data_IF_921377614605
#
_entry.id   IF_921377614605
#
_cell.length_a   1.000
_cell.length_b   1.000
_cell.length_c   1.000
_cell.angle_alpha   90.00
_cell.angle_beta   90.00
_cell.angle_gamma   90.00
#
_symmetry.space_group_name_H-M   'P 1'
#
loop_
_entity.id
_entity.type
_entity.pdbx_description
1 polymer ?
#
# COMPACT_ATOMS: atom_id res chain seq x y z
N UNK A 1 4.99 8.90 5.47
CA UNK A 1 4.32 9.55 4.56
C UNK A 1 3.80 9.47 3.04
N UNK A 2 4.61 8.58 2.26
CA UNK A 2 4.26 7.73 1.47
C UNK A 2 2.03 7.38 1.32
N UNK A 3 1.54 6.37 2.10
CA UNK A 3 0.38 5.91 2.44
C UNK A 3 -0.14 6.96 2.56
N UNK A 4 0.20 8.38 3.58
CA UNK A 4 -0.72 9.64 4.18
C UNK A 4 -0.81 10.44 2.67
N UNK A 5 0.09 10.96 1.77
CA UNK A 5 0.07 11.41 0.40
C UNK A 5 -0.70 10.62 -0.68
N UNK A 6 -1.27 9.25 -0.16
CA UNK A 6 -1.77 9.04 -1.30
C UNK A 6 -3.12 8.96 -0.72
N UNK A 7 -3.30 8.39 0.48
CA UNK A 7 -4.80 8.56 1.23
C UNK A 7 -5.58 9.59 1.16
N UNK A 8 -4.40 10.42 1.87
CA UNK A 8 -5.01 12.01 2.34
C UNK A 8 -5.14 12.57 1.24
N UNK A 9 -4.37 12.84 0.10
CA UNK A 9 -3.79 13.62 -0.84
C UNK A 9 -5.07 13.59 -1.92
N UNK A 10 -6.04 11.94 -1.94
CA UNK A 10 -6.70 10.91 -2.87
C UNK A 10 -8.14 11.73 -2.19
N UNK A 11 -7.91 11.84 -0.84
CA UNK A 11 -9.32 12.23 -0.46
C UNK A 11 -9.82 13.20 -0.47
N UNK A 12 -8.56 14.60 -0.19
CA UNK A 12 -8.88 15.89 -0.43
C UNK A 12 -9.24 16.55 -2.46
N UNK A 13 -8.55 15.60 -2.73
CA UNK A 13 -8.30 16.26 -4.65
C UNK A 13 -9.84 15.31 -4.69
N UNK A 14 -10.45 14.33 -4.27
CA UNK A 14 -11.44 14.05 -4.61
C UNK A 14 -12.80 14.29 -4.03
N UNK A 15 -13.01 15.21 -3.04
CA UNK A 15 -14.17 15.62 -2.11
C UNK A 15 -15.12 15.71 -2.66
N UNK A 16 -15.15 16.62 -3.34
CA UNK A 16 -16.40 16.62 -4.25
C UNK A 16 -16.95 15.78 -5.30
N UNK A 17 -16.40 14.66 -5.49
CA UNK A 17 -16.79 13.17 -6.15
C UNK A 17 -17.42 12.52 -5.32
N UNK A 18 -17.05 12.73 -3.66
CA UNK A 18 -17.83 11.62 -2.88
C UNK A 18 -16.74 11.86 -1.61
N UNK A 19 -17.33 11.40 -0.57
CA UNK A 19 -16.41 11.27 0.77
C UNK A 19 -16.33 9.65 1.47
N UNK A 20 -16.34 8.88 0.41
CA UNK A 20 -16.94 7.75 1.02
C UNK A 20 -15.24 6.69 0.74
N UNK A 21 -14.65 5.82 1.85
CA UNK A 21 -13.45 5.54 1.85
C UNK A 21 -13.17 4.06 1.82
N UNK A 22 -12.98 3.45 1.63
CA UNK A 22 -12.65 1.73 2.00
C UNK A 22 -11.16 1.21 2.32
N UNK A 23 -10.91 0.55 3.44
CA UNK A 23 -9.95 -0.15 3.47
C UNK A 23 -10.25 -1.57 4.66
N UNK A 24 -8.62 -1.99 4.73
CA UNK A 24 -9.42 -3.14 5.57
C UNK A 24 -8.85 -3.13 7.38
N UNK A 25 -9.25 -3.67 8.43
CA UNK A 25 -9.12 -3.32 9.54
C UNK A 25 -7.78 -4.17 10.22
N UNK A 26 -7.12 -4.40 9.04
CA UNK A 26 -5.54 -5.05 9.50
C UNK A 26 -4.50 -4.61 9.15
N UNK A 27 -4.56 -2.60 8.35
CA UNK A 27 -3.77 -2.16 7.47
C UNK A 27 -3.02 -1.86 8.77
N UNK A 28 -1.21 -1.14 8.28
CA UNK A 28 -0.51 -0.71 9.12
C UNK A 28 -0.95 0.59 9.60
N UNK A 29 -0.52 1.18 11.17
CA UNK A 29 -1.09 2.46 11.33
C UNK A 29 -0.82 3.31 10.92
N UNK A 30 0.01 3.48 9.84
CA UNK A 30 0.20 4.25 8.61
C UNK A 30 -0.93 4.46 7.85
N UNK A 31 -1.83 3.46 7.75
CA UNK A 31 -3.05 3.56 6.85
C UNK A 31 -4.32 4.12 7.65
N UNK A 32 -4.07 2.72 9.41
CA UNK A 32 -5.23 3.11 9.77
C UNK A 32 -5.58 4.38 10.52
N UNK A 33 -4.32 5.30 11.10
CA UNK A 33 -4.63 6.39 11.91
C UNK A 33 -5.03 6.82 10.78
N UNK A 34 -4.45 7.46 9.62
CA UNK A 34 -4.42 8.35 8.40
C UNK A 34 -6.26 8.66 8.24
N UNK A 35 -6.64 7.01 8.17
CA UNK A 35 -8.10 7.04 7.85
C UNK A 35 -9.15 7.41 8.93
N UNK A 36 -8.43 7.41 10.73
CA UNK A 36 -9.26 7.64 11.47
C UNK A 36 -9.10 9.21 11.52
N UNK A 37 -8.09 9.76 11.32
CA UNK A 37 -7.94 11.40 10.87
C UNK A 37 -9.10 11.25 9.77
N UNK A 38 -9.12 11.44 8.81
CA UNK A 38 -10.08 11.68 7.54
C UNK A 38 -11.21 11.26 7.87
N UNK A 39 -11.84 10.34 8.77
CA UNK A 39 -13.55 10.00 9.33
C UNK A 39 -13.60 11.69 10.13
N UNK A 40 -12.24 12.26 11.24
CA UNK A 40 -12.67 13.51 11.80
C UNK A 40 -13.18 14.54 10.67
N UNK A 41 -12.34 14.71 9.66
CA UNK A 41 -12.44 15.95 8.68
C UNK A 41 -13.97 15.21 7.71
N UNK A 42 -14.42 14.28 8.14
CA UNK A 42 -16.25 14.44 7.65
C UNK A 42 -16.27 13.32 6.49
N UNK A 43 -14.99 13.03 6.05
CA UNK A 43 -15.39 11.08 5.15
C UNK A 43 -15.76 10.23 5.94
N UNK A 44 -16.42 9.17 5.22
CA UNK A 44 -17.02 7.94 5.46
C UNK A 44 -15.73 6.46 4.94
N UNK A 45 -15.91 5.95 6.44
CA UNK A 45 -14.62 4.95 6.15
C UNK A 45 -15.37 3.52 6.55
N UNK A 46 -15.43 2.82 5.80
CA UNK A 46 -15.66 1.45 5.78
C UNK A 46 -14.66 0.09 5.82
N UNK A 47 -14.14 -0.26 7.14
CA UNK A 47 -13.27 -1.41 6.96
C UNK A 47 -13.50 -2.44 6.59
N UNK A 48 -13.25 -2.96 5.85
CA UNK A 48 -13.39 -4.56 5.90
C UNK A 48 -12.85 -5.36 6.89
N UNK A 49 -13.43 -6.71 7.42
CA UNK A 49 -13.01 -6.99 8.37
C UNK A 49 -12.68 -8.11 7.48
N UNK A 50 -11.42 -8.53 8.19
CA UNK A 50 -10.66 -10.26 7.37
C UNK A 50 -11.34 -11.27 8.02
N UNK A 51 -11.17 -12.83 7.46
CA UNK A 51 -11.34 -13.58 8.00
C UNK A 51 -10.25 -14.28 8.68
N UNK A 52 -10.66 -15.39 9.30
CA UNK A 52 -9.92 -16.15 10.51
C UNK A 52 -8.17 -16.50 10.12
N UNK A 53 -8.48 -16.34 8.48
CA UNK A 53 -6.77 -16.59 8.00
C UNK A 53 -6.73 -15.45 7.61
N UNK A 54 -6.95 -14.40 7.99
CA UNK A 54 -5.94 -12.78 7.99
C UNK A 54 -6.92 -12.35 6.48
N UNK A 55 -7.55 -12.75 6.02
CA UNK A 55 -7.96 -12.08 4.41
C UNK A 55 -9.14 -11.67 4.12
N UNK A 56 -9.18 -10.73 3.12
CA UNK A 56 -10.55 -10.18 2.63
C UNK A 56 -10.80 -11.13 1.31
N UNK A 57 -12.13 -11.13 0.80
CA UNK A 57 -12.67 -11.51 -0.46
C UNK A 57 -12.93 -10.23 -1.26
N UNK A 58 -12.95 -10.60 -2.65
CA UNK A 58 -13.45 -9.78 -3.86
C UNK A 58 -14.49 -9.37 -3.80
N UNK A 59 -15.86 -10.20 -2.84
CA UNK A 59 -17.02 -9.88 -3.02
C UNK A 59 -17.61 -9.03 -1.72
N UNK A 60 -16.49 -9.03 -0.67
CA UNK A 60 -16.44 -8.12 0.65
C UNK A 60 -16.62 -6.77 -0.19
N UNK A 61 -15.34 -6.64 -1.03
CA UNK A 61 -14.98 -5.42 -1.56
C UNK A 61 -16.14 -5.03 -2.29
N UNK A 62 -16.74 -6.00 -3.67
CA UNK A 62 -17.94 -5.63 -4.10
C UNK A 62 -18.84 -4.82 -3.45
N UNK A 63 -19.66 -5.50 -2.75
CA UNK A 63 -20.61 -5.26 -1.51
C UNK A 63 -20.10 -3.87 -0.82
N UNK A 64 -19.28 -3.49 -0.36
CA UNK A 64 -18.87 -2.22 0.16
C UNK A 64 -19.23 -1.20 -0.72
N UNK A 65 -18.44 -1.13 -2.11
CA UNK A 65 -18.22 -0.30 -2.83
C UNK A 65 -19.82 0.51 -3.04
N UNK A 66 -19.60 1.93 -3.35
CA UNK A 66 -20.81 2.99 -3.18
C UNK A 66 -20.49 3.76 -4.80
N UNK A 67 -21.30 4.44 -4.99
CA UNK A 67 -21.11 5.19 -6.08
C UNK A 67 -20.58 6.60 -5.52
N UNK A 68 -20.33 6.77 -4.45
CA UNK A 68 -19.37 8.02 -3.73
C UNK A 68 -18.06 7.27 -3.40
N UNK A 69 -18.10 6.30 -3.67
CA UNK A 69 -16.83 5.48 -3.04
C UNK A 69 -15.35 6.19 -3.82
N UNK A 70 -14.42 6.81 -3.37
CA UNK A 70 -13.38 7.51 -4.24
C UNK A 70 -11.92 7.15 -3.78
N UNK A 71 -12.05 5.99 -3.04
CA UNK A 71 -10.47 5.49 -2.19
C UNK A 71 -10.98 3.99 -2.27
N UNK A 72 -9.95 3.25 -2.41
CA UNK A 72 -10.17 2.00 -1.59
C UNK A 72 -8.86 1.71 -1.59
N UNK A 73 -7.97 1.73 -0.05
CA UNK A 73 -6.89 1.36 0.07
C UNK A 73 -6.48 0.08 0.84
N UNK A 74 -5.99 -0.99 0.04
CA UNK A 74 -5.56 -2.10 0.83
C UNK A 74 -3.97 -2.71 0.74
N UNK A 75 -3.41 -3.16 1.86
CA UNK A 75 -2.42 -3.22 2.06
C UNK A 75 -1.96 -4.50 1.17
N UNK A 76 -0.88 -4.46 0.47
CA UNK A 76 -0.34 -6.13 -0.42
C UNK A 76 -0.24 -7.24 0.45
N UNK A 77 0.85 -7.38 1.43
CA UNK A 77 0.71 -7.98 2.45
C UNK A 77 0.93 -7.52 3.31
N UNK A 78 0.13 -8.16 4.51
CA UNK A 78 0.10 -7.95 6.27
C UNK A 78 1.56 -8.02 6.92
N UNK A 79 2.12 -6.95 7.47
CA UNK A 79 3.46 -6.97 8.37
C UNK A 79 3.31 -8.09 9.11
N UNK A 80 2.57 -8.33 9.63
CA UNK A 80 2.50 -9.38 11.23
C UNK A 80 2.49 -11.02 10.77
N UNK A 81 1.09 -11.04 10.30
CA UNK A 81 0.77 -12.17 9.57
C UNK A 81 2.06 -12.73 8.12
N UNK A 82 1.99 -12.18 7.32
CA UNK A 82 2.89 -12.96 6.05
C UNK A 82 1.73 -12.52 5.27
N UNK A 83 0.32 -12.97 5.55
CA UNK A 83 -0.68 -12.70 4.61
C UNK A 83 -1.04 -11.48 3.49
N UNK A 84 -0.80 -12.45 2.08
CA UNK A 84 -1.01 -11.93 0.73
C UNK A 84 -2.40 -11.31 0.46
N UNK A 85 -3.00 -10.34 -0.01
CA UNK A 85 -3.98 -9.85 -0.39
C UNK A 85 -4.31 -10.13 -1.77
N UNK A 86 -5.93 -10.39 -2.17
CA UNK A 86 -6.09 -10.30 -3.88
C UNK A 86 -6.02 -9.05 -4.10
N UNK A 87 -4.63 -8.63 -4.22
CA UNK A 87 -4.32 -7.01 -5.43
C UNK A 87 -5.37 -7.37 -6.90
N UNK A 88 -4.78 -8.17 -7.35
CA UNK A 88 -4.80 -7.91 -9.18
C UNK A 88 -6.18 -8.71 -9.14
N UNK A 89 -7.28 -9.82 -7.96
CA UNK A 89 -8.90 -9.57 -7.88
C UNK A 89 -9.23 -8.17 -7.62
N UNK A 90 -8.72 -7.47 -6.59
CA UNK A 90 -9.07 -6.14 -5.96
C UNK A 90 -9.19 -5.17 -7.63
N UNK A 91 -8.20 -5.10 -8.22
CA UNK A 91 -7.69 -4.48 -9.42
C UNK A 91 -8.67 -4.55 -10.61
N UNK A 92 -9.27 -5.99 -10.70
CA UNK A 92 -10.20 -5.77 -11.72
C UNK A 92 -11.57 -5.49 -11.45
N UNK A 93 -11.64 -5.66 -10.22
CA UNK A 93 -13.01 -5.18 -9.89
C UNK A 93 -13.26 -3.17 -9.67
N UNK A 94 -12.06 -2.69 -9.97
CA UNK A 94 -11.93 -1.47 -9.72
C UNK A 94 -11.92 -0.29 -11.17
N UNK A 95 -11.32 -1.38 -12.14
CA UNK A 95 -11.02 -1.00 -13.28
C UNK A 95 -12.25 -0.28 -13.77
N UNK A 96 -13.37 -0.97 -13.77
CA UNK A 96 -14.55 -0.25 -14.23
C UNK A 96 -15.43 1.17 -12.64
N UNK A 97 -14.19 1.31 -11.80
CA UNK A 97 -14.89 1.94 -10.68
C UNK A 97 -14.36 3.39 -10.76
N UNK A 98 -15.10 4.18 -10.34
CA UNK A 98 -14.39 5.51 -10.09
C UNK A 98 -13.23 5.80 -9.08
N UNK A 99 -13.52 5.01 -8.19
CA UNK A 99 -12.14 4.50 -6.73
C UNK A 99 -10.79 4.94 -7.26
N UNK A 100 -10.01 5.47 -6.53
CA UNK A 100 -8.55 5.39 -7.21
C UNK A 100 -8.19 4.10 -6.04
N UNK A 101 -7.29 3.44 -6.93
CA UNK A 101 -6.65 2.22 -5.92
C UNK A 101 -5.35 2.53 -5.35
N UNK A 102 -5.43 2.63 -4.40
CA UNK A 102 -3.83 2.44 -3.73
C UNK A 102 -3.82 1.18 -2.45
N UNK A 103 -2.14 0.84 -2.46
CA UNK A 103 -1.37 -0.26 -2.14
C UNK A 103 -0.45 0.16 -1.14
N UNK A 104 -0.53 -0.38 0.47
CA UNK A 104 0.66 -0.11 0.38
C UNK A 104 1.47 -1.73 0.48
N UNK A 105 2.38 -1.44 -0.66
CA UNK A 105 3.04 -2.70 -0.74
C UNK A 105 4.77 -2.76 -0.35
N UNK A 106 4.74 -1.93 1.04
CA UNK A 106 6.13 -2.21 1.84
C UNK A 106 6.43 -3.36 2.19
N UNK A 107 5.60 -4.49 1.74
CA UNK A 107 6.26 -6.02 2.31
C UNK A 107 6.45 -6.83 1.68
N UNK A 108 6.43 -6.13 0.32
CA UNK A 108 6.39 -7.59 -1.02
C UNK A 108 6.98 -6.96 -2.01
N UNK A 109 7.55 -5.57 -2.14
CA UNK A 109 8.50 -4.74 -2.83
C UNK A 109 9.77 -5.31 -3.04
N UNK A 110 10.61 -5.97 -4.27
CA UNK A 110 11.78 -6.81 -3.76
C UNK A 110 11.60 -8.18 -3.31
N UNK A 111 10.47 -8.79 -2.58
CA UNK A 111 10.16 -10.23 -2.59
C UNK A 111 9.50 -10.68 -3.60
N UNK A 112 8.60 -10.27 -4.12
CA UNK A 112 7.39 -11.13 -4.95
C UNK A 112 7.43 -9.80 -6.27
N UNK A 113 7.35 -10.56 -7.57
CA UNK A 113 6.52 -9.72 -8.57
C UNK A 113 5.81 -8.66 -8.70
N UNK A 114 6.07 -7.35 -8.93
CA UNK A 114 5.37 -6.77 -8.79
C UNK A 114 5.05 -5.75 -9.94
N UNK A 115 3.65 -5.87 -10.42
CA UNK A 115 3.34 -4.82 -12.11
C UNK A 115 2.04 -3.70 -11.95
N UNK A 116 2.02 -3.23 -11.02
CA UNK A 116 0.86 -1.78 -10.98
C UNK A 116 0.34 -1.99 -11.74
N UNK A 117 0.57 -1.57 -13.33
CA UNK A 117 -0.55 -1.58 -13.99
C UNK A 117 -1.16 -2.56 -14.79
N UNK A 118 -0.80 -3.76 -14.56
CA UNK A 118 -1.42 -5.23 -15.02
C UNK A 118 -2.31 -5.24 -13.64
N UNK A 119 -2.04 -5.07 -12.28
CA UNK A 119 -2.99 -5.10 -11.37
C UNK A 119 -3.89 -3.55 -11.22
N UNK A 120 -4.03 -2.96 -12.20
CA UNK A 120 -4.79 -1.67 -11.95
C UNK A 120 -4.62 -1.26 -10.77
N UNK A 121 -3.17 -0.78 -10.43
CA UNK A 121 -3.34 0.13 -8.54
C UNK A 121 -2.57 1.61 -9.79
N UNK A 122 -3.02 2.54 -9.01
CA UNK A 122 -2.91 4.00 -9.26
C UNK A 122 -2.40 4.46 -8.39
N UNK A 123 -1.56 3.98 -7.01
CA UNK A 123 -0.90 4.43 -6.17
C UNK A 123 -0.32 3.14 -5.55
N UNK A 124 0.87 3.76 -5.07
CA UNK A 124 1.52 2.39 -4.31
C UNK A 124 2.51 3.16 -3.34
N UNK A 125 2.34 2.47 -2.41
CA UNK A 125 3.53 3.08 -1.39
C UNK A 125 4.91 1.79 -1.26
N UNK A 126 5.80 2.45 -0.97
CA UNK A 126 7.20 1.66 -0.48
C UNK A 126 7.99 2.43 0.57
N UNK A 127 9.19 1.33 0.97
CA UNK A 127 9.75 2.21 2.28
C UNK A 127 11.00 1.43 1.76
N UNK A 128 12.19 2.00 1.63
CA UNK A 128 13.30 1.38 1.54
C UNK A 128 14.22 0.47 2.65
N UNK A 129 14.30 1.09 3.93
CA UNK A 129 14.27 0.11 4.59
C UNK A 129 13.63 -1.45 5.14
N UNK A 130 12.51 -1.76 4.58
CA UNK A 130 12.39 -3.41 3.93
C UNK A 130 12.66 -4.16 3.02
N UNK A 131 14.27 -3.31 2.04
CA UNK A 131 14.64 -3.92 0.73
C UNK A 131 16.53 -3.52 1.09
N UNK A 132 16.35 -3.50 2.59
CA UNK A 132 18.08 -3.11 3.55
C UNK A 132 18.80 -1.60 2.55
N UNK A 133 17.71 -1.12 2.23
CA UNK A 133 17.82 0.65 1.69
C UNK A 133 17.89 0.78 3.13
N UNK A 134 17.70 2.26 3.19
CA UNK A 134 18.58 3.65 4.41
C UNK A 134 16.72 3.99 4.95
N UNK A 135 17.14 4.34 6.45
CA UNK A 135 15.42 4.40 6.66
C UNK A 135 15.24 6.00 6.75
N UNK A 136 13.81 5.93 6.57
CA UNK A 136 13.78 7.39 6.10
C UNK A 136 13.79 8.23 4.68
N UNK A 137 13.79 7.21 3.47
CA UNK A 137 13.42 6.75 2.51
C UNK A 137 12.47 6.48 1.76
N UNK A 138 11.60 6.49 1.07
CA UNK A 138 10.58 5.75 0.25
C UNK A 138 10.14 6.24 -1.36
N UNK A 139 9.41 5.71 -1.72
CA UNK A 139 8.57 6.51 -3.12
C UNK A 139 7.37 6.04 -2.79
N UNK A 140 6.36 6.76 -3.48
CA UNK A 140 5.03 7.02 -3.74
C UNK A 140 4.87 6.70 -5.35
N UNK A 141 4.64 5.47 -5.98
CA UNK A 141 4.14 5.26 -7.19
C UNK A 141 3.05 5.95 -7.38
N UNK A 142 2.81 6.95 -8.24
CA UNK A 142 1.47 7.70 -8.96
C UNK A 142 1.34 7.51 -10.63
N UNK A 143 0.15 6.83 -10.49
CA UNK A 143 0.00 6.09 -12.27
C UNK A 143 -0.76 7.80 -12.74
N UNK A 144 -0.31 8.20 -14.20
CA UNK A 144 -0.31 9.22 -14.64
C UNK A 144 -1.82 9.55 -14.77
N UNK A 145 -2.06 10.81 -14.66
CA UNK A 145 -3.28 11.03 -14.57
C UNK A 145 -4.17 11.21 -12.94
N UNK A 146 -3.64 10.83 -12.15
CA UNK A 146 -4.24 10.44 -10.86
C UNK A 146 -4.07 12.04 -10.12
N UNK A 147 -5.12 12.42 -9.47
CA UNK A 147 -4.61 13.38 -9.31
C UNK A 147 -4.49 13.50 -7.11
N UNK A 148 -3.60 14.44 -6.93
CA UNK A 148 -3.44 14.43 -5.54
C UNK A 148 -3.47 15.37 -4.82
N UNK A 149 -4.32 16.00 -3.91
CA UNK A 149 -4.04 17.42 -3.38
C UNK A 149 -3.16 17.00 -2.60
N UNK A 150 -2.04 18.33 -2.17
CA UNK A 150 -0.63 18.70 -1.31
C UNK A 150 -0.94 18.41 -0.03
N UNK A 151 0.09 17.76 0.54
CA UNK A 151 -0.07 17.32 2.07
C UNK A 151 0.96 18.01 2.56
N UNK A 152 2.42 18.52 2.17
CA UNK A 152 3.72 18.81 2.12
C UNK A 152 3.75 20.60 1.25
N UNK A 153 3.35 21.82 1.94
CA UNK A 153 3.49 22.88 1.42
C UNK A 153 4.62 23.50 1.11
N UNK A 154 5.30 24.12 -0.05
CA UNK A 154 6.57 24.80 0.48
C UNK A 154 6.85 25.22 -1.22
N UNK A 155 8.65 24.41 -1.87
CA UNK A 155 8.85 24.51 -2.73
C UNK A 155 8.56 23.87 -3.84
N UNK A 156 8.81 23.97 -5.29
CA UNK A 156 8.90 23.13 -6.28
C UNK A 156 9.30 21.91 -6.42
N UNK A 157 9.96 20.89 -5.47
CA UNK A 157 10.29 19.84 -4.99
C UNK A 157 9.34 18.71 -5.91
N UNK A 158 9.61 17.71 -6.43
CA UNK A 158 9.11 16.49 -6.79
C UNK A 158 8.18 17.09 -7.89
N UNK A 159 8.29 17.64 -8.92
CA UNK A 159 7.44 18.07 -9.65
C UNK A 159 6.04 19.26 -9.01
N UNK A 160 6.48 19.98 -8.03
CA UNK A 160 5.41 20.20 -6.92
C UNK A 160 4.28 19.81 -6.65
N UNK A 161 5.08 17.89 -6.30
CA UNK A 161 3.96 17.60 -5.60
C UNK A 161 4.10 17.07 -4.06
N UNK A 162 5.56 17.25 -3.52
CA UNK A 162 6.22 17.21 -2.50
C UNK A 162 6.95 18.28 -2.04
N UNK A 163 6.68 18.95 -0.92
CA UNK A 163 7.86 20.26 -1.12
C UNK A 163 9.00 19.81 -0.01
N UNK A 164 10.34 20.55 0.29
CA UNK A 164 11.21 20.21 0.76
C UNK A 164 12.13 19.36 -0.31
N UNK A 165 13.65 20.01 0.29
CA UNK A 165 14.94 19.63 -0.16
C UNK A 165 15.07 18.15 -0.05
N UNK A 166 15.21 17.30 -1.64
CA UNK A 166 15.36 16.08 -1.67
C UNK A 166 16.58 15.54 -0.75
N UNK A 167 16.30 14.52 -0.21
CA UNK A 167 17.02 13.49 0.53
C UNK A 167 17.62 12.58 -0.12
N UNK A 168 18.96 13.18 -1.34
CA UNK A 168 19.45 12.62 -2.21
C UNK A 168 20.13 11.50 -1.38
N UNK A 169 20.78 11.76 -0.19
CA UNK A 169 22.00 10.39 0.39
C UNK A 169 20.93 9.42 0.38
N UNK A 170 20.02 9.46 0.67
CA UNK A 170 19.04 8.44 0.62
C UNK A 170 18.37 8.06 -0.11
N UNK A 171 17.89 8.62 -1.23
CA UNK A 171 17.49 7.89 -2.53
C UNK A 171 18.77 7.53 -3.35
N UNK A 172 20.16 7.86 -3.16
CA UNK A 172 20.74 7.23 -3.73
C UNK A 172 21.04 5.96 -3.43
N UNK A 173 21.35 5.58 -1.65
CA UNK A 173 21.17 4.65 -0.93
C UNK A 173 20.12 3.41 -1.08
N UNK A 174 18.94 3.88 -1.21
CA UNK A 174 17.27 3.51 -2.00
C UNK A 174 17.79 2.72 -3.17
N UNK A 175 18.76 3.77 -4.68
CA UNK A 175 18.32 3.29 -5.61
C UNK A 175 19.64 1.96 -6.01
N UNK A 176 20.51 2.35 -4.99
CA UNK A 176 21.68 1.09 -4.74
C UNK A 176 20.95 -0.02 -4.02
N UNK A 177 20.38 -0.13 -3.29
CA UNK A 177 19.36 -1.50 -2.68
C UNK A 177 18.77 -1.92 -3.90
N UNK A 178 17.94 -1.02 -4.66
CA UNK A 178 16.92 -1.51 -5.55
C UNK A 178 18.09 -2.20 -6.70
N UNK A 179 19.37 -1.99 -6.95
CA UNK A 179 20.38 -2.68 -7.80
C UNK A 179 20.17 -4.19 -7.43
N UNK A 180 20.32 -4.23 -6.19
CA UNK A 180 20.66 -5.24 -5.33
C UNK A 180 19.12 -6.54 -5.86
N UNK A 181 18.11 -6.44 -6.12
CA UNK A 181 16.95 -6.75 -6.08
C UNK A 181 16.66 -7.47 -7.33
N UNK A 182 17.93 -8.70 -7.82
CA UNK A 182 17.70 -9.27 -9.22
C UNK A 182 16.43 -10.46 -8.98
N UNK A 183 16.00 -11.08 -9.87
CA UNK A 183 15.08 -11.97 -9.73
C UNK A 183 15.49 -13.51 -8.80
N UNK A 184 17.04 -14.02 -8.61
CA UNK A 184 17.58 -14.47 -7.97
C UNK A 184 17.72 -14.51 -6.43
N UNK A 185 17.57 -12.86 -6.13
CA UNK A 185 17.47 -12.71 -4.92
C UNK A 185 16.16 -12.55 -4.17
N UNK A 186 15.10 -12.22 -5.20
CA UNK A 186 13.65 -12.58 -4.62
C UNK A 186 13.62 -14.04 -4.38
N UNK A 187 13.59 -14.64 -5.23
CA UNK A 187 13.25 -15.85 -5.05
C UNK A 187 13.95 -16.60 -3.83
N UNK A 188 15.50 -16.55 -3.80
CA UNK A 188 16.23 -17.19 -2.54
C UNK A 188 15.45 -16.56 -1.03
N UNK A 189 15.07 -15.18 -1.14
CA UNK A 189 14.18 -14.13 0.16
C UNK A 189 12.89 -14.82 0.17
N UNK A 190 11.95 -15.69 -0.85
CA UNK A 190 10.79 -16.21 -0.96
C UNK A 190 11.24 -17.56 -0.41
N UNK A 191 12.01 -18.39 -0.76
CA UNK A 191 12.37 -19.49 -0.14
C UNK A 191 13.16 -19.97 1.26
N UNK A 192 13.80 -19.04 1.61
CA UNK A 192 14.14 -18.70 3.44
C UNK A 192 12.94 -18.35 4.04
N UNK A 193 11.97 -17.67 3.94
CA UNK A 193 10.81 -16.92 4.20
C UNK A 193 9.84 -18.33 4.26
N UNK A 194 9.78 -19.05 3.21
CA UNK A 194 9.06 -20.46 3.56
C UNK A 194 9.50 -21.65 4.03
N UNK A 195 11.01 -21.70 5.04
CA UNK A 195 11.32 -23.06 5.12
C UNK A 195 11.68 -22.27 6.77
N UNK A 196 11.63 -21.16 6.94
CA UNK A 196 11.32 -20.82 8.47
C UNK A 196 9.95 -20.52 9.02
N UNK A 197 9.15 -20.22 7.85
CA UNK A 197 8.00 -20.70 9.04
C UNK A 197 6.86 -21.95 8.12
N UNK A 198 8.00 -23.10 7.83
CA UNK A 198 7.58 -24.37 8.00
C UNK A 198 8.26 -25.12 9.24
N UNK A 199 9.18 -24.25 9.30
CA UNK A 199 9.88 -24.60 10.82
C UNK A 199 9.00 -24.39 11.92
N UNK A 200 8.72 -23.27 12.25
CA UNK A 200 7.61 -22.66 12.89
C UNK A 200 6.59 -23.30 13.32
N UNK A 201 6.24 -23.64 12.17
CA UNK A 201 4.55 -24.72 12.25
C UNK A 201 4.79 -25.72 12.23
N UNK A 202 6.09 -26.39 12.34
CA UNK A 202 6.37 -27.75 12.90
C UNK A 202 7.04 -27.83 14.24
N UNK A 203 7.23 -26.45 14.80
CA UNK A 203 7.37 -26.23 16.58
C UNK A 203 5.88 -26.14 16.82
N UNK A 204 5.39 -25.97 16.42
CA UNK A 204 3.94 -25.22 16.82
C UNK A 204 2.89 -26.21 17.06
N UNK A 205 3.23 -27.29 16.26
CA UNK A 205 2.25 -28.70 16.02
C UNK A 205 3.12 -29.39 16.79
N UNK A 206 4.26 -29.24 17.77
CA UNK A 206 4.53 -30.22 18.90
C UNK A 206 3.80 -29.53 19.78
N UNK A 207 4.10 -28.33 20.57
CA UNK A 207 3.69 -28.04 21.67
C UNK A 207 2.00 -28.12 21.68
N UNK A 208 1.03 -28.84 20.93
CA UNK A 208 0.07 -28.57 20.90
C UNK A 208 -0.28 -30.46 21.50
#
# INVERSE_FOLDING_TARGET
>A
EGDNMAIVGTAFARQHEGKHLITTNVEHPAVLNTMNYLESQGFEVTYLPVNKVGQITPQQLKKALRADTILVSVMYANNETGVIFPIEEIGEILADHQATFHTDAVQVYGKIPLNPKAANIDLLSISAHKINGPKGVGFLYQKEGVKLAKILHGGSQEEKRRAGTENLVGIVGMASAIDFLTEEQQQLTMEKLKSVMDEYNNIMLRVV
#
